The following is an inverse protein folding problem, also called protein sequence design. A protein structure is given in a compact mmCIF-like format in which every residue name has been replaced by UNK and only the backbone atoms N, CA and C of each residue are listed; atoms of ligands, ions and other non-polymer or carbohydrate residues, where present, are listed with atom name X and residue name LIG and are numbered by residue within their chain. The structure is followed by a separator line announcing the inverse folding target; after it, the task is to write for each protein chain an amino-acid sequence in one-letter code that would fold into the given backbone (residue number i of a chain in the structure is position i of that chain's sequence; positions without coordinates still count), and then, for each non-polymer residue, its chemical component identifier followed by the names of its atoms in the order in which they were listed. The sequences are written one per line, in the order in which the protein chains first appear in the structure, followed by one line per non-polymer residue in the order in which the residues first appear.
data_IF_266503676160
#
_entry.id   IF_266503676160
#
_cell.length_a   1.000
_cell.length_b   1.000
_cell.length_c   1.000
_cell.angle_alpha   90.00
_cell.angle_beta   90.00
_cell.angle_gamma   90.00
#
_symmetry.space_group_name_H-M   'P 1'
#
loop_
_entity.id
_entity.type
_entity.pdbx_description
1 polymer ?
#
# COMPACT_ATOMS: atom_id res chain seq x y z
N UNK A 1 -17.35 -8.38 17.30
CA UNK A 1 -16.92 -7.83 16.56
C UNK A 1 -15.78 -6.89 16.36
N UNK A 2 -15.32 -6.60 15.20
CA UNK A 2 -14.43 -5.52 15.09
C UNK A 2 -15.04 -4.57 14.54
N UNK A 3 -14.71 -3.43 15.66
CA UNK A 3 -15.11 -1.82 15.35
C UNK A 3 -14.34 -1.32 14.67
N UNK A 4 -14.68 -0.82 13.17
CA UNK A 4 -13.71 -0.37 12.09
C UNK A 4 -14.42 0.79 12.46
N UNK A 5 -13.41 1.77 13.03
CA UNK A 5 -13.20 3.18 13.31
C UNK A 5 -12.94 3.87 11.83
N UNK A 6 -14.45 3.96 11.57
CA UNK A 6 -14.80 4.71 9.97
C UNK A 6 -14.12 6.28 10.36
N UNK A 7 -13.14 6.14 11.01
CA UNK A 7 -12.92 7.59 10.64
C UNK A 7 -12.31 8.24 8.99
N UNK A 8 -12.73 8.99 8.61
CA UNK A 8 -12.72 9.87 7.38
C UNK A 8 -11.09 9.70 6.94
N UNK A 9 -10.62 8.85 6.51
CA UNK A 9 -9.30 8.29 5.80
C UNK A 9 -8.98 9.44 4.92
N UNK A 10 -8.67 11.14 5.49
CA UNK A 10 -7.96 11.44 4.20
C UNK A 10 -7.42 11.28 3.25
N UNK A 11 -7.86 11.73 2.20
CA UNK A 11 -7.34 11.04 0.65
C UNK A 11 -5.49 11.90 0.80
N UNK A 12 -4.62 10.66 1.47
CA UNK A 12 -2.91 10.78 1.26
C UNK A 12 -2.55 10.61 -0.06
N UNK A 13 -2.18 11.39 -1.01
CA UNK A 13 -1.05 10.86 -1.68
C UNK A 13 0.31 9.80 -1.56
N UNK A 14 0.55 9.18 -2.43
CA UNK A 14 1.71 7.96 -2.38
C UNK A 14 2.60 8.84 -2.75
N UNK A 15 3.70 8.84 -1.80
CA UNK A 15 4.97 9.23 -1.71
C UNK A 15 6.27 8.38 -2.41
N UNK A 16 7.00 8.43 -3.24
CA UNK A 16 8.24 7.83 -3.16
C UNK A 16 8.51 7.11 -2.34
N UNK A 17 8.60 7.45 -0.69
CA UNK A 17 9.36 6.73 -0.25
C UNK A 17 8.43 5.35 0.59
N UNK A 18 7.29 6.01 0.39
CA UNK A 18 5.84 4.96 0.32
C UNK A 18 6.10 3.65 -0.28
N UNK A 19 6.35 4.22 -1.79
CA UNK A 19 6.17 2.89 -3.00
C UNK A 19 7.74 2.18 -2.98
N UNK A 20 9.16 3.04 -2.56
CA UNK A 20 9.60 2.12 -2.64
C UNK A 20 9.92 1.16 -1.10
N UNK A 21 9.12 1.80 0.27
CA UNK A 21 8.86 0.45 0.95
C UNK A 21 8.02 -0.35 0.47
N UNK A 22 6.92 -0.27 -0.13
CA UNK A 22 6.00 -1.02 -0.50
C UNK A 22 6.49 -2.08 -1.75
N UNK A 23 7.37 -1.98 -2.68
CA UNK A 23 8.07 -2.24 -3.92
C UNK A 23 9.24 -3.49 -2.81
N UNK A 24 10.01 -3.16 -1.84
CA UNK A 24 11.22 -3.60 -1.14
C UNK A 24 10.29 -4.88 -0.14
N UNK A 25 9.17 -4.56 0.51
CA UNK A 25 8.24 -5.22 1.22
C UNK A 25 7.94 -6.47 0.33
N UNK A 26 7.49 -6.26 -0.58
CA UNK A 26 6.86 -7.06 -1.80
C UNK A 26 7.58 -8.08 -2.48
N UNK A 27 9.29 -7.24 -2.72
CA UNK A 27 10.54 -8.14 -2.73
C UNK A 27 10.46 -9.14 -1.86
N UNK A 28 10.55 -9.22 -0.70
CA UNK A 28 10.65 -9.71 0.66
C UNK A 28 9.86 -10.75 0.66
N UNK A 29 8.65 -11.26 -0.36
CA UNK A 29 7.89 -11.48 -0.21
C UNK A 29 6.51 -11.40 1.07
N UNK A 30 6.36 -10.29 1.66
CA UNK A 30 5.36 -9.75 1.98
C UNK A 30 4.00 -9.69 1.68
N UNK A 31 2.71 -10.15 2.62
CA UNK A 31 1.33 -9.87 1.86
C UNK A 31 0.61 -8.42 2.34
N UNK A 32 0.18 -7.94 1.18
CA UNK A 32 -0.54 -7.24 0.85
C UNK A 32 -0.89 -6.16 2.32
N UNK A 33 -1.69 -7.67 2.88
CA UNK A 33 -2.31 -7.10 4.21
C UNK A 33 -1.67 -6.79 5.49
N UNK A 34 0.30 -7.29 5.20
CA UNK A 34 0.69 -6.59 6.09
C UNK A 34 1.31 -5.61 5.89
N UNK A 35 1.51 -5.07 4.72
CA UNK A 35 1.86 -4.00 3.83
C UNK A 35 1.35 -2.87 4.50
N UNK A 36 -0.23 -3.50 4.55
CA UNK A 36 -1.19 -1.94 4.50
C UNK A 36 -1.36 -1.52 6.16
N UNK A 37 -1.31 -2.69 6.64
CA UNK A 37 -1.14 -2.45 8.27
C UNK A 37 0.59 -1.29 8.28
N UNK A 38 1.30 -1.69 8.18
CA UNK A 38 2.65 -1.00 8.01
C UNK A 38 2.81 0.37 7.84
N UNK A 39 1.71 0.65 6.52
CA UNK A 39 1.76 1.77 6.01
C UNK A 39 0.60 2.65 5.98
N UNK A 40 -0.22 1.79 7.31
CA UNK A 40 -1.50 2.38 7.72
C UNK A 40 -2.68 2.97 6.36
N UNK A 41 -2.64 1.93 5.63
CA UNK A 41 -3.78 1.79 3.98
C UNK A 41 -4.43 0.96 4.09
N UNK A 42 -5.68 0.68 3.42
CA UNK A 42 -6.10 -0.51 3.14
C UNK A 42 -5.65 -1.08 1.93
N UNK A 43 -5.71 -2.67 2.13
CA UNK A 43 -4.77 -3.79 1.59
C UNK A 43 -5.04 -3.59 0.06
N UNK A 44 -6.45 -3.11 -0.27
CA UNK A 44 -6.65 -2.86 -1.76
C UNK A 44 -6.11 -1.40 -2.33
N UNK A 45 -5.84 -0.56 -1.58
CA UNK A 45 -5.06 0.51 -2.02
C UNK A 45 -3.66 0.70 -2.50
N UNK A 46 -2.89 -0.54 -1.40
CA UNK A 46 -1.36 -1.19 -1.67
C UNK A 46 -1.59 -1.98 -3.02
N UNK A 47 -2.25 -3.04 -3.18
CA UNK A 47 -2.12 -3.83 -4.43
C UNK A 47 -2.24 -2.40 -5.46
N UNK A 48 -3.28 -2.10 -5.58
CA UNK A 48 -3.61 -0.54 -6.74
C UNK A 48 -2.41 -0.01 -6.68
N UNK A 49 -1.88 0.04 -6.08
CA UNK A 49 -0.52 1.08 -6.01
C UNK A 49 0.73 0.39 -6.70
N UNK A 50 0.33 -0.64 -6.01
CA UNK A 50 1.93 -1.51 -6.44
C UNK A 50 1.85 -2.18 -8.27
N UNK A 51 0.44 -2.74 -8.17
CA UNK A 51 0.36 -2.56 -9.76
C UNK A 51 0.91 -1.79 -10.86
N UNK A 52 0.14 -0.30 -10.34
CA UNK A 52 0.60 1.19 -11.13
C UNK A 52 2.19 1.00 -11.30
N UNK A 53 2.76 0.91 -10.18
CA UNK A 53 4.25 1.02 -10.00
C UNK A 53 5.41 0.26 -10.88
N UNK A 54 4.25 -1.14 -10.84
CA UNK A 54 5.35 -2.25 -11.92
C UNK A 54 4.70 -2.01 -13.30
N UNK A 55 3.77 -1.21 -12.96
CA UNK A 55 3.36 -1.00 -14.70
C UNK A 55 4.19 0.16 -15.46
N UNK A 56 4.28 1.26 -14.35
CA UNK A 56 5.43 2.36 -15.37
C UNK A 56 7.09 2.38 -15.15
N UNK A 57 7.37 0.84 -14.72
CA UNK A 57 8.81 0.54 -14.46
C UNK A 57 8.91 -0.03 -15.61
N UNK A 58 7.85 -0.41 -16.59
CA UNK A 58 8.30 -1.40 -17.84
C UNK A 58 7.43 -0.73 -19.38
N UNK A 59 7.17 0.64 -19.43
CA UNK A 59 6.76 1.14 -20.13
C UNK A 59 7.72 2.41 -20.81
#
# INVERSE_FOLDING_TARGET
MQETDIQKRAYRHWTTLEDKKLVDLRKKGIKFREIAQQLNRTPISVEKRFRKIEKTKFD
#
